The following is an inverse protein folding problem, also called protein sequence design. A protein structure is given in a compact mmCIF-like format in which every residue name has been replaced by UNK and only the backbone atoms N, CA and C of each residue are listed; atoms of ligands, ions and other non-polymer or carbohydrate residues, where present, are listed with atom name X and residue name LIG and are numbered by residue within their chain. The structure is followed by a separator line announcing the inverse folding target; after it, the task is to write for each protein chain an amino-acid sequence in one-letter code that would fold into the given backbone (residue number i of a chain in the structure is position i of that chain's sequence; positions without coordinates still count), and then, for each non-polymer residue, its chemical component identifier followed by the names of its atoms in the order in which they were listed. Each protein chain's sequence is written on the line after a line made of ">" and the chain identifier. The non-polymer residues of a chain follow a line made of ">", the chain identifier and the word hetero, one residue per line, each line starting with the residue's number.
data_IF_389960593618
#
_entry.id   IF_389960593618
#
_cell.length_a   1.000
_cell.length_b   1.000
_cell.length_c   1.000
_cell.angle_alpha   90.00
_cell.angle_beta   90.00
_cell.angle_gamma   90.00
#
_symmetry.space_group_name_H-M   'P 1'
#
loop_
_entity.id
_entity.type
_entity.pdbx_description
1 polymer ?
#
# COMPACT_ATOMS: atom_id res chain seq x y z
N UNK A 1 56.82 26.13 -17.79
CA UNK A 1 56.10 27.42 -17.58
C UNK A 1 54.78 27.77 -18.17
N UNK A 2 54.07 27.85 -17.69
CA UNK A 2 52.75 28.17 -15.85
C UNK A 2 51.43 27.48 -16.52
N UNK A 3 51.18 26.11 -15.23
CA UNK A 3 50.17 26.25 -14.50
C UNK A 3 49.24 27.34 -14.91
N UNK A 4 47.61 26.98 -15.28
CA UNK A 4 46.61 27.77 -14.45
C UNK A 4 45.48 26.49 -14.84
N UNK A 5 44.59 26.48 -13.55
CA UNK A 5 43.95 25.10 -13.05
C UNK A 5 42.36 25.41 -13.32
N UNK A 6 41.47 24.73 -12.63
CA UNK A 6 39.68 24.71 -12.16
C UNK A 6 39.35 25.24 -13.08
N UNK A 7 37.81 24.65 -13.13
CA UNK A 7 36.94 23.28 -12.65
C UNK A 7 35.58 23.72 -13.24
N UNK A 8 35.03 21.42 -13.30
CA UNK A 8 33.41 22.01 -13.00
C UNK A 8 32.58 22.33 -14.11
N UNK A 9 32.06 21.79 -14.84
CA UNK A 9 31.13 21.63 -15.50
C UNK A 9 30.04 20.54 -15.13
N UNK A 10 30.16 20.15 -14.40
CA UNK A 10 28.20 19.45 -14.43
C UNK A 10 26.85 19.61 -15.06
N UNK A 11 26.46 18.82 -15.60
CA UNK A 11 24.83 19.23 -16.05
C UNK A 11 24.47 19.61 -17.34
N UNK A 12 24.04 18.80 -18.04
CA UNK A 12 22.33 18.45 -17.49
C UNK A 12 21.46 17.23 -17.79
N UNK A 13 21.48 16.12 -17.09
CA UNK A 13 20.21 15.46 -17.28
C UNK A 13 19.30 16.26 -18.36
N UNK A 14 18.26 15.47 -19.37
CA UNK A 14 17.75 16.29 -19.70
C UNK A 14 16.06 15.56 -19.03
N UNK A 15 15.89 16.46 -18.05
CA UNK A 15 14.49 16.35 -16.87
C UNK A 15 13.24 16.74 -17.70
N UNK A 16 13.69 17.07 -18.60
CA UNK A 16 12.35 17.23 -19.81
C UNK A 16 11.36 16.45 -20.17
N UNK A 17 11.48 15.04 -20.12
CA UNK A 17 11.07 13.43 -20.88
C UNK A 17 10.07 13.34 -19.67
N UNK A 18 9.58 13.69 -18.35
CA UNK A 18 9.47 13.16 -17.39
C UNK A 18 7.76 13.92 -17.55
N UNK A 19 6.38 13.21 -17.19
CA UNK A 19 5.79 13.16 -16.37
C UNK A 19 6.26 12.43 -14.55
N UNK A 20 6.26 13.63 -14.31
CA UNK A 20 6.65 13.38 -12.20
C UNK A 20 5.38 12.24 -11.96
N UNK A 21 5.59 11.09 -11.36
CA UNK A 21 5.51 10.65 -9.89
C UNK A 21 4.60 10.82 -9.21
N UNK A 22 4.08 9.65 -8.62
CA UNK A 22 3.03 9.31 -7.43
C UNK A 22 3.37 8.25 -7.18
N UNK A 23 3.38 8.26 -6.28
CA UNK A 23 3.57 6.73 -5.16
C UNK A 23 2.27 7.51 -4.58
N UNK A 24 1.15 6.06 -5.01
CA UNK A 24 0.18 6.59 -4.40
C UNK A 24 0.01 5.97 -3.24
N UNK A 25 0.43 5.99 -1.92
CA UNK A 25 0.02 4.88 -0.70
C UNK A 25 -1.34 5.83 -0.67
N UNK A 26 -2.05 4.16 -0.79
CA UNK A 26 -3.79 4.55 -0.69
C UNK A 26 -3.95 3.31 0.58
N UNK A 27 -3.58 2.87 1.24
CA UNK A 27 -4.78 2.14 2.33
C UNK A 27 -3.42 2.02 3.67
N UNK A 28 -3.96 1.58 4.74
CA UNK A 28 -3.23 1.33 5.84
C UNK A 28 -4.29 0.61 6.74
N UNK A 29 -3.45 -0.82 6.82
CA UNK A 29 -4.39 -1.87 7.35
C UNK A 29 -3.72 -1.71 8.73
N UNK A 30 -4.36 -1.55 9.46
CA UNK A 30 -4.12 -2.06 11.28
C UNK A 30 -4.65 -3.34 11.38
N UNK A 31 -3.60 -4.25 11.74
CA UNK A 31 -4.06 -5.65 12.23
C UNK A 31 -3.33 -4.95 13.23
N UNK A 32 -4.43 -5.06 14.41
CA UNK A 32 -3.90 -5.09 15.87
C UNK A 32 -3.08 -6.87 16.34
N UNK A 33 -2.36 -6.73 16.84
CA UNK A 33 -1.46 -7.86 17.27
C UNK A 33 -2.46 -8.31 18.55
N UNK A 34 -4.08 -9.13 18.54
CA UNK A 34 -4.86 -9.74 19.21
C UNK A 34 -3.80 -10.04 20.52
N UNK A 35 -3.10 -9.41 21.53
CA UNK A 35 -2.93 -10.18 22.46
C UNK A 35 -4.53 -10.18 23.23
N UNK A 36 -5.18 -11.56 22.93
CA UNK A 36 -6.57 -12.20 23.15
C UNK A 36 -6.09 -12.65 24.77
N UNK A 37 -7.52 -12.42 25.52
CA UNK A 37 -7.10 -13.22 26.69
C UNK A 37 -6.49 -14.94 26.10
N UNK A 38 -6.67 -15.16 24.92
CA UNK A 38 -6.21 -16.67 24.64
C UNK A 38 -4.68 -16.45 24.73
N UNK A 39 -4.25 -15.47 24.49
CA UNK A 39 -2.47 -15.90 24.44
C UNK A 39 -1.94 -15.91 26.01
N UNK A 40 -2.72 -15.02 26.76
CA UNK A 40 -2.85 -15.18 28.54
C UNK A 40 -2.69 -16.85 29.00
N UNK A 41 -3.94 -17.48 27.88
CA UNK A 41 -4.33 -19.04 28.50
C UNK A 41 -3.32 -19.73 27.40
N UNK A 42 -2.76 -19.45 26.48
CA UNK A 42 -1.10 -20.50 25.95
C UNK A 42 0.09 -20.17 26.69
N UNK A 43 0.25 -18.87 27.25
CA UNK A 43 1.49 -18.90 28.28
C UNK A 43 0.92 -19.54 29.63
N UNK A 44 0.15 -19.41 29.65
CA UNK A 44 -0.27 -19.69 31.44
C UNK A 44 0.59 -20.60 32.07
N UNK A 45 0.40 -22.03 31.68
CA UNK A 45 1.43 -22.98 31.90
C UNK A 45 3.05 -23.01 32.52
N UNK A 46 3.68 -22.31 31.32
CA UNK A 46 4.63 -21.77 31.12
C UNK A 46 5.67 -20.70 31.91
N UNK A 47 4.41 -19.55 32.52
CA UNK A 47 4.45 -18.77 32.92
C UNK A 47 4.47 -18.81 34.56
N UNK A 48 3.79 -19.50 34.91
CA UNK A 48 3.54 -20.14 36.00
C UNK A 48 4.43 -21.31 36.56
N UNK A 49 5.12 -21.87 35.71
CA UNK A 49 6.36 -22.64 36.01
C UNK A 49 7.78 -21.87 36.40
N UNK A 50 8.14 -20.91 35.64
CA UNK A 50 9.21 -20.23 34.97
C UNK A 50 9.29 -18.77 35.81
N UNK A 51 7.97 -17.73 36.19
CA UNK A 51 8.07 -16.50 36.49
C UNK A 51 8.69 -16.57 38.11
N UNK A 52 9.98 -15.41 38.50
CA UNK A 52 10.30 -15.90 39.95
C UNK A 52 9.25 -14.90 41.00
N UNK A 53 9.92 -14.93 41.86
CA UNK A 53 8.69 -14.57 43.25
C UNK A 53 8.79 -12.46 42.77
N UNK A 54 10.71 -12.32 42.34
CA UNK A 54 10.61 -10.41 42.37
C UNK A 54 9.99 -10.08 40.91
N UNK A 55 9.88 -10.99 39.77
CA UNK A 55 9.16 -10.36 38.78
C UNK A 55 7.71 -10.49 38.85
N UNK A 56 7.42 -11.71 39.58
CA UNK A 56 5.79 -11.93 40.15
C UNK A 56 5.18 -10.48 41.29
N UNK A 57 6.02 -10.06 42.29
CA UNK A 57 5.71 -8.71 42.69
C UNK A 57 5.55 -7.58 42.25
N UNK A 58 7.16 -7.48 41.54
CA UNK A 58 7.07 -6.33 40.58
C UNK A 58 6.22 -6.21 39.51
N UNK A 59 5.31 -7.20 38.82
CA UNK A 59 4.52 -6.94 38.03
C UNK A 59 3.30 -6.58 38.58
N UNK A 60 2.75 -7.23 39.86
CA UNK A 60 1.54 -6.79 40.35
C UNK A 60 1.68 -5.34 40.94
N UNK A 61 2.93 -5.18 41.53
CA UNK A 61 3.13 -3.68 41.60
C UNK A 61 2.65 -2.26 40.46
N UNK A 62 3.72 -3.01 39.07
CA UNK A 62 3.26 -2.50 38.47
C UNK A 62 1.65 -2.44 37.53
N UNK A 63 0.59 -3.27 37.47
CA UNK A 63 -0.54 -3.58 37.16
C UNK A 63 -1.23 -2.89 37.93
N UNK A 64 -1.28 -2.34 39.69
CA UNK A 64 -1.81 -1.74 40.95
C UNK A 64 -1.59 -0.23 40.42
N UNK A 65 -0.28 0.25 39.58
CA UNK A 65 0.35 1.71 39.64
C UNK A 65 -0.86 1.90 38.63
N UNK A 66 -0.81 1.01 37.40
CA UNK A 66 -1.62 1.15 36.25
C UNK A 66 -3.07 1.48 36.26
N UNK A 67 -3.73 0.63 37.51
CA UNK A 67 -5.32 0.81 37.67
C UNK A 67 -6.18 -0.36 37.73
N UNK A 68 -5.50 -1.77 37.64
CA UNK A 68 -6.12 -2.61 36.99
C UNK A 68 -6.36 -3.69 38.58
N UNK A 69 -5.63 -3.43 39.31
CA UNK A 69 -5.61 -3.83 40.85
C UNK A 69 -5.70 -2.68 42.14
N UNK A 70 -6.56 -3.31 43.13
CA UNK A 70 -6.30 -2.64 44.01
C UNK A 70 -5.25 -3.07 45.30
N UNK A 71 -4.82 -2.11 45.61
CA UNK A 71 -3.84 -2.33 46.74
C UNK A 71 -4.00 -4.04 47.83
N UNK A 72 -5.48 -3.69 48.19
CA UNK A 72 -6.08 -5.15 48.71
C UNK A 72 -6.29 -6.43 47.61
N UNK A 73 -6.60 -5.78 46.49
CA UNK A 73 -6.43 -7.30 45.52
C UNK A 73 -4.75 -7.93 45.38
N UNK A 74 -3.87 -7.11 45.93
CA UNK A 74 -2.58 -7.47 45.25
C UNK A 74 -1.91 -7.86 46.58
N UNK A 75 -2.71 -7.94 47.61
CA UNK A 75 -2.40 -8.11 49.24
C UNK A 75 -2.87 -9.82 49.29
N UNK A 76 -4.66 -10.07 48.81
CA UNK A 76 -4.94 -11.01 48.42
C UNK A 76 -4.21 -12.06 47.69
N UNK A 77 -3.65 -11.67 46.59
CA UNK A 77 -2.44 -12.95 45.65
C UNK A 77 -1.59 -12.96 46.19
N UNK A 78 -0.77 -11.69 46.90
CA UNK A 78 0.18 -12.33 47.64
C UNK A 78 0.78 -13.45 48.62
N UNK A 79 -0.33 -13.00 49.79
CA UNK A 79 -0.35 -13.30 51.75
C UNK A 79 -1.66 -14.21 51.49
N UNK A 80 -2.60 -14.98 51.25
CA UNK A 80 -3.20 -15.79 50.56
C UNK A 80 -2.60 -17.56 50.64
N UNK A 81 -1.15 -17.38 49.31
CA UNK A 81 -0.67 -18.09 48.77
C UNK A 81 0.79 -18.18 49.49
N UNK A 82 1.07 -19.65 49.88
CA UNK A 82 2.32 -19.76 50.29
C UNK A 82 3.46 -20.02 48.82
N UNK A 83 2.92 -20.78 48.16
CA UNK A 83 3.34 -21.43 47.17
C UNK A 83 3.34 -20.51 46.20
N UNK A 84 4.52 -19.61 45.13
CA UNK A 84 4.64 -19.17 44.47
C UNK A 84 3.87 -19.49 43.05
N UNK A 85 3.93 -20.73 42.31
CA UNK A 85 3.27 -21.32 41.54
C UNK A 85 1.38 -20.69 41.64
N UNK A 86 1.10 -21.10 42.81
CA UNK A 86 -0.45 -20.70 43.05
C UNK A 86 -0.40 -19.27 42.76
N UNK A 87 0.34 -17.99 43.40
CA UNK A 87 0.61 -16.49 42.93
C UNK A 87 0.34 -16.51 41.92
N UNK A 88 1.12 -17.10 41.13
CA UNK A 88 1.28 -17.19 39.67
C UNK A 88 -0.03 -16.99 38.83
N UNK A 89 -0.51 -18.56 39.09
CA UNK A 89 -2.46 -19.05 38.44
C UNK A 89 -3.14 -18.00 39.17
N UNK A 90 -3.19 -17.60 40.36
CA UNK A 90 -3.88 -16.48 40.97
C UNK A 90 -4.13 -14.94 40.22
N UNK A 91 -2.63 -14.33 39.75
CA UNK A 91 -2.96 -13.22 39.58
C UNK A 91 -3.67 -13.55 38.10
N UNK A 92 -2.94 -14.77 37.16
CA UNK A 92 -3.11 -14.27 35.95
C UNK A 92 -4.44 -14.70 35.93
N UNK A 93 -5.67 -15.91 36.53
CA UNK A 93 -6.90 -15.59 36.68
C UNK A 93 -7.44 -14.67 36.87
N UNK A 94 -7.29 -13.53 37.98
CA UNK A 94 -7.67 -12.54 38.38
C UNK A 94 -7.49 -11.48 37.22
N UNK A 95 -6.42 -11.47 36.64
CA UNK A 95 -6.29 -10.61 35.71
C UNK A 95 -7.20 -11.04 33.73
N UNK A 96 -7.40 -12.10 33.79
CA UNK A 96 -8.32 -12.49 33.10
C UNK A 96 -9.51 -12.40 33.46
N UNK A 97 -10.34 -12.48 34.82
CA UNK A 97 -11.29 -12.19 34.85
C UNK A 97 -11.61 -10.16 34.58
N UNK A 98 -10.32 -9.46 34.88
CA UNK A 98 -10.77 -8.08 34.44
C UNK A 98 -10.62 -7.74 33.04
N UNK A 99 -10.08 -8.88 31.90
CA UNK A 99 -10.45 -8.76 30.60
C UNK A 99 -9.20 -8.26 29.88
N UNK A 100 -9.95 -7.99 28.69
CA UNK A 100 -8.34 -8.38 27.46
C UNK A 100 -7.66 -7.17 27.99
N UNK A 101 -7.70 -6.36 28.35
CA UNK A 101 -7.08 -4.80 28.35
C UNK A 101 -5.97 -5.49 29.80
N UNK A 102 -6.59 -5.53 30.67
CA UNK A 102 -5.59 -6.12 31.90
C UNK A 102 -4.95 -7.43 31.75
N UNK A 103 -5.48 -7.98 30.61
CA UNK A 103 -4.43 -9.44 29.92
C UNK A 103 -3.26 -8.40 29.29
N UNK A 104 -3.60 -7.61 28.24
CA UNK A 104 -2.54 -6.82 27.25
C UNK A 104 -1.27 -5.61 28.42
N UNK A 105 -1.92 -5.16 29.75
CA UNK A 105 -1.00 -4.53 30.10
C UNK A 105 0.04 -5.53 30.98
N UNK A 106 -1.05 -7.11 31.68
CA UNK A 106 0.32 -7.61 32.09
C UNK A 106 1.42 -8.21 31.24
N UNK A 107 1.00 -8.78 30.08
CA UNK A 107 1.86 -9.36 28.77
C UNK A 107 2.87 -8.44 29.08
N UNK A 108 2.47 -6.19 28.35
CA UNK A 108 3.04 -5.85 28.48
C UNK A 108 4.36 -5.51 29.04
N UNK A 109 3.99 -5.53 30.68
CA UNK A 109 4.91 -5.71 31.57
C UNK A 109 5.87 -6.88 31.64
N UNK A 110 5.32 -8.24 31.28
CA UNK A 110 6.13 -8.93 31.41
C UNK A 110 7.28 -8.98 30.53
N UNK A 111 7.28 -7.98 29.10
CA UNK A 111 8.38 -8.06 28.32
C UNK A 111 8.94 -7.04 29.05
N UNK A 112 8.66 -6.26 29.62
CA UNK A 112 9.53 -4.89 30.09
C UNK A 112 10.43 -5.62 30.98
N UNK A 113 10.30 -6.64 31.95
CA UNK A 113 10.37 -6.87 33.55
C UNK A 113 11.10 -7.86 33.23
N UNK A 114 11.23 -8.87 32.28
CA UNK A 114 12.06 -10.53 31.67
C UNK A 114 11.67 -10.85 30.39
N UNK A 115 12.59 -9.59 29.50
CA UNK A 115 12.87 -9.93 28.28
C UNK A 115 12.98 -11.39 27.98
N UNK A 116 13.63 -12.44 28.60
CA UNK A 116 14.26 -13.92 28.65
C UNK A 116 13.20 -14.28 28.54
N UNK A 117 11.94 -14.25 29.37
CA UNK A 117 11.03 -15.58 29.50
C UNK A 117 10.21 -15.00 28.66
N UNK A 118 10.16 -13.74 28.20
CA UNK A 118 8.93 -13.30 27.46
C UNK A 118 9.35 -13.81 25.74
N UNK A 119 10.81 -13.87 25.58
CA UNK A 119 11.29 -14.39 24.24
C UNK A 119 11.17 -15.94 24.44
N UNK A 120 11.13 -16.40 24.96
CA UNK A 120 10.79 -18.02 25.37
C UNK A 120 9.70 -18.51 25.43
N UNK A 121 8.23 -17.47 26.18
CA UNK A 121 7.22 -17.65 25.80
C UNK A 121 6.91 -17.16 24.71
N UNK A 122 7.04 -17.03 23.78
CA UNK A 122 6.97 -16.46 22.44
C UNK A 122 5.97 -15.13 22.38
N UNK A 123 6.24 -14.40 23.52
CA UNK A 123 5.14 -13.22 23.84
C UNK A 123 5.49 -11.82 22.71
N UNK A 124 6.66 -12.00 22.07
CA UNK A 124 7.00 -10.91 21.72
C UNK A 124 5.88 -9.51 20.64
N UNK A 125 5.76 -8.52 21.08
CA UNK A 125 5.85 -7.61 20.37
C UNK A 125 7.03 -6.59 20.17
N UNK A 126 8.51 -7.16 19.78
CA UNK A 126 9.53 -6.48 19.28
C UNK A 126 10.14 -7.97 19.07
N UNK A 127 10.59 -7.83 17.87
CA UNK A 127 11.26 -8.83 16.56
C UNK A 127 10.74 -9.31 15.90
N UNK A 128 9.42 -8.98 15.48
CA UNK A 128 8.95 -8.97 14.35
C UNK A 128 9.69 -7.99 13.41
N UNK A 129 10.44 -8.24 12.58
CA UNK A 129 10.73 -7.34 11.32
C UNK A 129 9.82 -6.27 11.16
N UNK A 130 9.92 -5.42 10.83
CA UNK A 130 8.83 -4.40 11.14
C UNK A 130 8.12 -4.57 9.42
N UNK A 131 6.55 -4.65 9.70
CA UNK A 131 5.56 -5.72 9.03
C UNK A 131 5.67 -5.32 7.29
N UNK A 132 6.44 -5.65 6.44
CA UNK A 132 7.15 -5.60 5.48
C UNK A 132 6.13 -5.08 4.33
N UNK A 133 5.92 -4.18 4.17
CA UNK A 133 4.94 -3.70 2.89
C UNK A 133 4.48 -4.12 1.69
N UNK A 134 3.40 -4.32 1.74
CA UNK A 134 2.58 -4.59 0.16
C UNK A 134 2.53 -3.62 -1.22
N UNK A 135 3.55 -3.73 -1.72
CA UNK A 135 3.29 -2.71 -3.22
C UNK A 135 2.80 -3.06 -4.33
N UNK A 136 1.91 -2.74 -4.65
CA UNK A 136 0.97 -3.22 -6.45
C UNK A 136 1.07 -2.10 -6.85
N UNK A 137 1.54 -2.63 -8.03
CA UNK A 137 2.45 -1.68 -9.49
C UNK A 137 1.67 -1.95 -10.75
N UNK A 138 1.22 -0.73 -11.57
CA UNK A 138 0.62 -0.92 -12.91
C UNK A 138 0.47 0.19 -13.56
N UNK A 139 0.03 0.58 -14.89
CA UNK A 139 -0.18 1.49 -15.43
C UNK A 139 -0.88 2.17 -15.41
N UNK A 140 -0.81 3.81 -15.75
CA UNK A 140 -2.17 4.60 -15.71
C UNK A 140 -3.86 3.84 -15.48
N UNK A 141 -4.69 4.40 -15.24
CA UNK A 141 -5.92 3.83 -15.75
C UNK A 141 -6.22 2.35 -15.44
N UNK A 142 -5.42 1.59 -15.21
CA UNK A 142 -5.70 0.09 -14.79
C UNK A 142 -6.18 -0.83 -13.82
N UNK A 143 -6.86 -0.15 -13.13
CA UNK A 143 -7.34 0.38 -12.29
C UNK A 143 -7.12 -0.26 -10.73
N UNK A 144 -5.92 0.39 -10.24
CA UNK A 144 -5.50 0.08 -9.10
C UNK A 144 -6.51 0.48 -7.86
N UNK A 145 -6.67 1.79 -8.19
CA UNK A 145 -8.00 2.11 -6.92
C UNK A 145 -9.09 1.68 -7.03
N UNK A 146 -9.16 1.11 -7.81
CA UNK A 146 -10.87 0.18 -7.80
C UNK A 146 -10.46 -0.97 -6.97
N UNK A 147 -9.34 -1.82 -7.20
CA UNK A 147 -9.04 -2.67 -6.64
C UNK A 147 -8.79 -2.05 -4.89
N UNK A 148 -8.35 -1.31 -4.70
CA UNK A 148 -8.35 -1.09 -3.13
C UNK A 148 -10.03 -0.79 -2.68
N UNK A 149 -10.50 -0.16 -3.51
CA UNK A 149 -11.91 0.11 -3.40
C UNK A 149 -12.71 -1.46 -3.05
N UNK A 150 -12.15 -2.50 -3.78
CA UNK A 150 -13.37 -3.46 -3.99
C UNK A 150 -12.61 -3.99 -2.72
N UNK A 151 -11.44 -4.34 -2.32
CA UNK A 151 -10.78 -4.71 -1.18
C UNK A 151 -11.73 -4.51 0.12
N UNK A 152 -11.50 -2.86 0.69
CA UNK A 152 -12.31 -2.21 1.41
C UNK A 152 -13.84 -2.87 1.40
N UNK A 153 -14.21 -2.64 0.61
CA UNK A 153 -15.77 -3.06 0.65
C UNK A 153 -15.95 -4.55 0.49
N UNK A 154 -15.21 -5.14 0.21
CA UNK A 154 -15.03 -6.86 0.74
C UNK A 154 -14.93 -7.00 2.32
N UNK A 155 -14.01 -6.85 2.71
CA UNK A 155 -13.49 -6.70 4.21
C UNK A 155 -15.06 -5.70 5.03
N UNK A 156 -15.44 -4.81 4.81
CA UNK A 156 -16.06 -4.15 5.31
C UNK A 156 -17.74 -5.00 5.48
N UNK A 157 -18.32 -5.96 4.17
CA UNK A 157 -19.01 -6.69 3.99
C UNK A 157 -18.80 -8.13 4.62
N UNK A 158 -17.65 -8.24 5.68
CA UNK A 158 -17.40 -9.70 6.27
C UNK A 158 -16.74 -10.38 5.32
N UNK A 159 -17.17 -10.46 3.82
CA UNK A 159 -16.31 -11.35 2.89
C UNK A 159 -15.03 -11.68 3.29
N UNK A 160 -14.05 -11.25 4.03
CA UNK A 160 -12.55 -11.48 3.77
C UNK A 160 -11.80 -10.27 4.33
N UNK A 161 -10.46 -10.92 5.33
CA UNK A 161 -9.52 -10.52 5.65
C UNK A 161 -10.18 -9.89 7.17
N UNK A 162 -10.72 -10.83 7.78
CA UNK A 162 -11.69 -10.44 8.85
C UNK A 162 -10.77 -10.78 10.17
N UNK A 163 -9.06 -10.76 10.03
CA UNK A 163 -7.86 -10.40 10.54
C UNK A 163 -7.22 -9.14 11.23
N UNK A 164 -8.45 -7.95 9.80
CA UNK A 164 -8.18 -6.84 9.78
C UNK A 164 -9.28 -6.04 10.77
N UNK A 165 -8.87 -5.26 11.33
CA UNK A 165 -9.67 -4.80 13.11
C UNK A 165 -9.58 -3.13 12.06
N UNK A 166 -9.35 -2.57 11.58
CA UNK A 166 -9.46 -1.54 11.27
C UNK A 166 -8.16 -1.24 9.45
N UNK A 167 -9.24 -0.15 8.58
CA UNK A 167 -8.64 0.44 7.63
C UNK A 167 -8.84 2.01 7.26
N UNK A 168 -7.69 2.41 6.90
CA UNK A 168 -7.51 3.95 6.79
C UNK A 168 -6.86 4.01 5.40
N UNK A 169 -8.18 4.04 4.56
CA UNK A 169 -8.22 4.62 3.09
C UNK A 169 -7.37 5.99 3.09
N UNK A 170 -6.12 6.43 2.34
CA UNK A 170 -6.22 7.74 1.97
C UNK A 170 -5.14 7.77 0.96
N UNK A 171 -5.07 8.92 0.12
CA UNK A 171 -4.27 9.41 -1.12
C UNK A 171 -3.47 10.49 -0.59
N UNK A 172 -2.43 10.08 -1.09
CA UNK A 172 -0.96 10.86 -1.50
C UNK A 172 -1.87 12.49 -1.69
N UNK A 173 -2.92 12.51 -2.82
CA UNK A 173 -3.77 13.73 -3.55
C UNK A 173 -4.14 14.52 -1.75
N UNK A 174 -4.88 13.45 -1.11
CA UNK A 174 -5.31 14.24 -0.33
C UNK A 174 -4.37 14.45 1.21
N UNK A 175 -3.25 13.64 1.28
CA UNK A 175 -2.33 14.46 2.37
C UNK A 175 -1.50 15.39 2.10
N UNK A 176 -1.59 15.89 0.63
CA UNK A 176 -0.85 16.74 0.43
C UNK A 176 -1.54 18.07 0.47
N UNK A 177 -2.78 17.62 0.21
CA UNK A 177 -3.68 19.00 0.24
C UNK A 177 -3.69 19.62 1.89
N UNK A 178 -2.84 18.89 2.78
CA UNK A 178 -3.01 19.19 4.43
C UNK A 178 -1.94 19.87 4.49
N UNK A 179 -0.77 20.03 3.48
CA UNK A 179 0.41 21.21 3.29
C UNK A 179 -0.10 22.56 3.31
N UNK A 180 -0.31 23.34 4.15
CA UNK A 180 -0.65 24.51 4.09
C UNK A 180 0.90 25.30 3.31
N UNK A 181 1.33 24.87 2.32
CA UNK A 181 1.77 25.54 1.76
C UNK A 181 1.40 25.47 0.07
N UNK A 182 2.20 26.43 -0.30
CA UNK A 182 1.54 26.58 -2.08
C UNK A 182 1.67 25.73 -2.97
N UNK A 183 0.60 25.65 -3.70
CA UNK A 183 0.67 24.52 -4.92
C UNK A 183 1.38 24.65 -5.84
N UNK A 184 2.64 24.35 -5.23
CA UNK A 184 3.46 23.69 -7.06
C UNK A 184 3.27 22.78 -7.74
N UNK A 185 2.70 22.90 -9.00
CA UNK A 185 2.75 21.88 -10.01
C UNK A 185 3.39 20.29 -9.90
N UNK A 186 5.40 20.89 -9.51
CA UNK A 186 5.87 20.02 -9.09
C UNK A 186 6.19 19.72 -7.83
N UNK A 187 5.70 18.30 -7.22
CA UNK A 187 6.06 17.56 -5.81
C UNK A 187 6.96 16.73 -5.91
N UNK A 188 8.09 16.75 -5.10
CA UNK A 188 9.74 16.12 -4.94
C UNK A 188 8.82 14.50 -4.95
N UNK A 189 9.71 13.51 -5.16
CA UNK A 189 9.12 12.51 -4.76
C UNK A 189 9.70 12.13 -3.26
N UNK A 190 9.25 11.43 -2.99
CA UNK A 190 9.33 11.04 -1.20
C UNK A 190 11.17 10.53 -1.12
N UNK A 191 11.88 11.32 -0.74
CA UNK A 191 13.07 11.22 -0.51
C UNK A 191 13.44 10.24 0.79
N UNK A 192 13.44 8.84 0.40
CA UNK A 192 13.81 7.61 1.12
C UNK A 192 15.69 8.17 1.80
N UNK A 193 16.70 8.74 1.14
CA UNK A 193 17.48 9.08 1.78
C UNK A 193 17.50 9.87 2.97
N UNK A 194 17.04 10.90 3.33
CA UNK A 194 16.92 11.13 4.83
C UNK A 194 16.54 10.48 5.94
N UNK A 195 17.47 10.94 6.75
CA UNK A 195 17.71 9.82 7.88
C UNK A 195 16.40 10.35 9.20
N UNK A 196 15.62 11.28 8.50
CA UNK A 196 15.01 11.70 9.85
C UNK A 196 13.89 10.53 10.25
N UNK A 197 14.37 10.21 11.63
CA UNK A 197 13.62 8.66 12.31
C UNK A 197 12.53 9.08 13.36
N UNK A 198 11.14 9.42 12.73
CA UNK A 198 10.59 9.20 14.04
C UNK A 198 9.34 7.79 14.55
N UNK A 199 9.70 7.89 15.37
CA UNK A 199 9.27 6.33 16.39
C UNK A 199 8.02 7.13 17.27
N UNK A 200 7.73 8.41 17.66
CA UNK A 200 6.44 8.65 18.13
C UNK A 200 5.73 9.72 17.08
N UNK A 201 4.18 8.87 17.58
CA UNK A 201 2.83 9.15 16.99
C UNK A 201 2.57 10.97 17.25
N UNK A 202 2.81 11.93 18.62
CA UNK A 202 2.07 12.81 18.95
C UNK A 202 3.69 13.83 18.48
N UNK A 203 4.27 13.66 17.71
CA UNK A 203 5.50 14.87 17.15
C UNK A 203 4.82 15.19 15.86
N UNK A 204 5.17 16.30 15.96
CA UNK A 204 4.41 17.19 14.55
C UNK A 204 5.94 17.45 13.79
N UNK A 205 5.07 17.21 12.60
CA UNK A 205 6.20 16.57 11.50
C UNK A 205 5.73 17.05 10.07
N UNK A 206 6.23 17.39 8.91
CA UNK A 206 6.29 17.52 7.64
C UNK A 206 5.46 15.96 7.08
N UNK A 207 4.41 15.94 6.00
CA UNK A 207 3.68 14.83 5.87
C UNK A 207 4.81 13.60 5.17
N UNK A 208 5.61 14.51 4.64
CA UNK A 208 6.81 13.12 3.59
C UNK A 208 7.42 12.58 4.51
N UNK A 209 7.67 13.24 5.74
CA UNK A 209 8.54 12.23 6.93
C UNK A 209 7.60 11.76 7.65
N UNK A 210 6.28 12.03 7.95
CA UNK A 210 5.17 11.14 8.07
C UNK A 210 5.62 9.73 7.17
N UNK A 211 5.32 9.80 6.15
CA UNK A 211 5.19 8.61 4.99
C UNK A 211 6.35 8.02 5.14
N UNK A 212 7.54 8.39 5.31
CA UNK A 212 8.56 7.81 4.71
C UNK A 212 9.01 6.91 6.36
N UNK A 213 8.93 7.75 7.20
CA UNK A 213 8.56 6.85 8.36
C UNK A 213 7.53 5.37 8.57
N UNK A 214 6.11 6.21 8.32
CA UNK A 214 5.32 4.57 7.95
C UNK A 214 5.59 3.47 6.88
N UNK A 215 5.97 4.03 5.74
CA UNK A 215 6.77 3.20 4.62
C UNK A 215 8.09 2.07 5.53
N UNK A 216 8.53 3.13 5.76
CA UNK A 216 9.65 2.44 6.57
C UNK A 216 9.44 0.99 7.96
N UNK A 217 8.11 1.49 8.44
CA UNK A 217 7.54 0.77 9.73
C UNK A 217 7.92 1.38 10.80
N UNK A 218 8.96 2.33 10.91
CA UNK A 218 9.58 3.08 12.07
C UNK A 218 8.08 3.58 13.04
N UNK A 219 7.15 4.30 12.31
CA UNK A 219 5.86 4.62 12.52
C UNK A 219 5.19 3.82 12.53
N UNK A 220 3.92 3.29 13.66
CA UNK A 220 2.90 2.06 13.81
C UNK A 220 3.46 0.71 13.29
N UNK A 221 4.64 0.22 14.04
CA UNK A 221 5.11 -0.95 13.40
C UNK A 221 4.53 -1.93 13.26
N UNK A 222 3.23 -2.57 14.34
CA UNK A 222 2.24 -3.81 14.05
C UNK A 222 1.72 -3.39 12.52
N UNK A 223 1.18 -2.24 12.06
CA UNK A 223 0.35 -1.89 10.84
C UNK A 223 0.74 -2.39 9.77
N UNK A 224 -0.18 -2.96 8.86
CA UNK A 224 0.57 -3.21 7.40
C UNK A 224 0.13 -2.08 6.65
N UNK A 225 1.26 -1.85 5.71
CA UNK A 225 0.56 -0.30 4.63
C UNK A 225 0.70 -1.43 3.46
N UNK A 226 -0.54 -1.07 2.34
CA UNK A 226 -0.89 -0.97 0.94
C UNK A 226 -0.49 -0.40 0.07
N UNK A 227 0.68 -0.15 -0.53
CA UNK A 227 0.95 1.05 -1.33
C UNK A 227 0.45 0.83 -2.65
N UNK A 228 0.02 1.60 -3.68
CA UNK A 228 -0.53 1.25 -4.97
C UNK A 228 0.14 2.84 -5.72
N UNK A 229 1.10 1.99 -6.60
CA UNK A 229 1.46 3.20 -7.38
C UNK A 229 2.17 2.42 -8.71
N UNK A 230 2.88 3.52 -9.71
CA UNK A 230 3.20 3.28 -10.70
C UNK A 230 4.61 2.53 -10.96
N UNK A 231 5.59 1.44 -11.78
CA UNK A 231 6.48 1.24 -11.77
C UNK A 231 7.55 1.98 -11.40
N UNK A 232 7.75 3.31 -12.19
CA UNK A 232 8.80 4.15 -11.86
C UNK A 232 8.40 4.49 -10.68
N UNK A 233 7.52 4.76 -9.63
CA UNK A 233 7.63 5.01 -8.40
C UNK A 233 7.64 4.12 -7.41
N UNK A 234 7.43 2.40 -7.47
CA UNK A 234 7.59 1.16 -6.88
C UNK A 234 9.29 1.35 -6.58
N UNK A 235 9.92 1.61 -8.02
CA UNK A 235 11.38 1.37 -7.77
C UNK A 235 12.39 2.53 -6.66
N UNK A 236 11.43 3.09 -6.41
CA UNK A 236 12.16 4.30 -5.56
C UNK A 236 12.02 4.16 -4.38
N UNK A 237 10.66 3.08 -3.52
CA UNK A 237 10.75 2.41 -2.36
C UNK A 237 12.31 1.55 -2.07
N UNK A 238 12.68 1.47 -0.81
CA UNK A 238 14.01 1.03 -0.33
C UNK A 238 13.27 -0.49 -0.55
N UNK A 239 14.06 -1.43 -1.01
CA UNK A 239 13.53 -3.00 -1.05
C UNK A 239 13.38 -3.75 0.48
N UNK A 240 14.11 -2.96 1.39
CA UNK A 240 14.29 -3.59 2.66
C UNK A 240 12.88 -3.39 3.51
N UNK A 241 12.13 -2.65 3.02
CA UNK A 241 10.69 -1.95 3.45
C UNK A 241 9.71 -2.93 2.70
N UNK A 242 10.43 -3.57 1.73
CA UNK A 242 8.64 -4.19 0.94
C UNK A 242 8.66 -5.76 0.77
N UNK A 243 7.92 -6.28 1.31
CA UNK A 243 7.82 -7.91 1.41
C UNK A 243 6.87 -8.74 0.09
N UNK A 244 6.22 -8.02 -0.15
CA UNK A 244 5.85 -8.25 -1.71
C UNK A 244 4.98 -7.41 -2.68
N UNK A 245 5.80 -7.57 -3.73
CA UNK A 245 5.49 -6.72 -5.12
C UNK A 245 4.61 -7.31 -5.71
N UNK A 246 3.45 -6.69 -6.34
CA UNK A 246 2.28 -7.32 -7.17
C UNK A 246 2.20 -6.40 -8.01
N UNK A 247 1.87 -6.75 -9.54
CA UNK A 247 1.46 -6.42 -10.92
C UNK A 247 0.38 -6.52 -11.42
N UNK A 248 -0.55 -5.21 -11.89
CA UNK A 248 -2.20 -5.27 -11.75
C UNK A 248 -1.80 -5.44 -13.87
N UNK A 249 -2.29 -6.26 -14.22
CA UNK A 249 -1.98 -6.68 -15.30
C UNK A 249 -2.90 -5.90 -16.71
N UNK A 250 -4.52 -5.84 -15.48
CA UNK A 250 -5.75 -5.55 -16.12
C UNK A 250 -6.03 -6.65 -16.32
N UNK A 251 -7.42 -6.65 -17.84
CA UNK A 251 -8.20 -7.98 -17.81
C UNK A 251 -7.99 -8.65 -18.73
N UNK A 252 -7.98 -10.01 -19.31
CA UNK A 252 -8.31 -10.67 -19.86
C UNK A 252 -9.15 -10.63 -20.71
N UNK A 253 -8.91 -11.12 -22.40
CA UNK A 253 -10.23 -10.65 -22.97
C UNK A 253 -11.87 -12.01 -22.49
N UNK A 254 -11.83 -12.67 -21.86
CA UNK A 254 -12.78 -13.30 -21.33
C UNK A 254 -13.22 -12.28 -19.95
N UNK A 255 -12.54 -11.91 -19.53
CA UNK A 255 -12.94 -11.10 -18.17
C UNK A 255 -13.41 -9.49 -18.80
N UNK A 256 -12.89 -9.07 -20.01
CA UNK A 256 -13.40 -8.05 -20.19
C UNK A 256 -15.50 -8.45 -21.05
N UNK A 257 -15.09 -9.41 -21.52
CA UNK A 257 -16.59 -10.07 -22.17
C UNK A 257 -17.73 -9.65 -20.60
N UNK A 258 -17.21 -10.59 -20.04
CA UNK A 258 -17.55 -10.69 -18.78
C UNK A 258 -18.13 -9.50 -18.11
N UNK A 259 -17.07 -8.32 -18.13
CA UNK A 259 -17.33 -6.81 -17.52
C UNK A 259 -18.57 -6.09 -18.28
N UNK A 260 -18.45 -6.44 -19.53
CA UNK A 260 -19.38 -5.65 -20.52
C UNK A 260 -20.59 -6.51 -20.32
N UNK A 261 -20.91 -7.68 -20.33
CA UNK A 261 -22.26 -8.41 -20.03
C UNK A 261 -22.55 -8.11 -18.54
N UNK A 262 -22.02 -7.89 -17.58
CA UNK A 262 -22.58 -7.52 -15.91
C UNK A 262 -23.13 -5.50 -16.36
N UNK A 263 -22.31 -4.98 -17.13
CA UNK A 263 -22.20 -3.72 -17.26
C UNK A 263 -22.99 -3.21 -17.77
N UNK A 264 -23.92 -3.28 -18.91
CA UNK A 264 -25.07 -3.56 -19.62
C UNK A 264 -26.10 -4.30 -19.45
N UNK A 265 -27.19 -3.79 -19.14
CA UNK A 265 -28.90 -4.18 -18.77
C UNK A 265 -29.35 -4.69 -20.08
N UNK A 266 -29.31 -3.87 -21.20
CA UNK A 266 -29.12 -4.89 -22.50
C UNK A 266 -27.85 -5.58 -23.46
N UNK A 267 -28.23 -7.01 -23.85
CA UNK A 267 -27.54 -8.24 -24.11
C UNK A 267 -27.17 -7.50 -25.42
N UNK A 268 -28.07 -6.98 -26.37
CA UNK A 268 -27.54 -6.59 -27.74
C UNK A 268 -26.63 -5.92 -27.53
N UNK A 269 -26.44 -4.92 -26.82
CA UNK A 269 -25.61 -3.58 -27.09
C UNK A 269 -24.34 -4.71 -26.16
N UNK A 270 -24.26 -5.26 -25.52
CA UNK A 270 -23.33 -6.22 -24.74
C UNK A 270 -22.58 -6.29 -25.34
N UNK A 271 -23.54 -7.40 -26.56
CA UNK A 271 -22.71 -8.00 -27.64
C UNK A 271 -22.42 -7.17 -28.87
N UNK A 272 -22.40 -6.38 -28.69
CA UNK A 272 -22.57 -5.54 -30.45
C UNK A 272 -20.81 -5.10 -29.91
N UNK A 273 -20.84 -4.39 -28.34
CA UNK A 273 -19.45 -3.80 -27.50
C UNK A 273 -18.53 -5.17 -27.89
N UNK A 274 -18.83 -6.16 -27.29
CA UNK A 274 -17.85 -7.87 -27.17
C UNK A 274 -17.18 -7.85 -28.79
N UNK A 275 -18.23 -7.63 -29.83
CA UNK A 275 -18.31 -7.82 -31.07
C UNK A 275 -16.75 -6.87 -31.92
N UNK A 276 -16.97 -5.66 -31.38
CA UNK A 276 -15.80 -4.67 -31.72
C UNK A 276 -14.37 -4.94 -30.89
N UNK A 277 -13.95 -5.53 -29.55
CA UNK A 277 -13.19 -5.45 -29.09
C UNK A 277 -12.67 -6.51 -29.16
N UNK A 278 -13.03 -7.97 -29.72
CA UNK A 278 -12.28 -9.16 -30.09
C UNK A 278 -11.35 -8.76 -30.77
N UNK A 279 -10.43 -9.60 -30.63
CA UNK A 279 -9.19 -9.85 -30.90
C UNK A 279 -8.86 -9.78 -32.14
N UNK A 280 -9.35 -10.05 -33.12
CA UNK A 280 -9.63 -10.43 -34.87
C UNK A 280 -9.52 -8.82 -35.40
N UNK A 281 -10.64 -8.18 -35.06
CA UNK A 281 -10.71 -6.78 -35.27
C UNK A 281 -9.51 -6.04 -34.84
N UNK A 282 -9.13 -5.97 -33.45
CA UNK A 282 -7.84 -5.23 -32.98
C UNK A 282 -6.68 -5.79 -33.99
N UNK A 283 -6.26 -7.20 -34.07
CA UNK A 283 -5.49 -7.36 -34.91
C UNK A 283 -5.50 -7.47 -36.22
N UNK A 284 -6.54 -6.68 -37.12
CA UNK A 284 -6.75 -6.08 -38.32
C UNK A 284 -6.32 -4.52 -38.24
N UNK A 285 -6.38 -3.83 -37.22
CA UNK A 285 -5.77 -2.55 -36.56
C UNK A 285 -4.51 -2.35 -36.33
N UNK A 286 -4.18 -3.55 -35.78
CA UNK A 286 -2.64 -3.70 -35.13
C UNK A 286 -1.67 -4.06 -36.59
N UNK A 287 -2.82 -5.01 -37.62
CA UNK A 287 -1.79 -5.12 -38.73
C UNK A 287 -1.93 -4.02 -40.07
N UNK A 288 -2.68 -3.33 -39.57
CA UNK A 288 -2.71 -2.31 -40.97
C UNK A 288 -1.66 -1.37 -40.06
N UNK A 289 -1.66 -0.92 -38.69
CA UNK A 289 -0.57 0.02 -38.39
C UNK A 289 0.74 -0.75 -38.73
N UNK A 290 0.93 -2.15 -38.49
CA UNK A 290 2.46 -2.65 -38.53
C UNK A 290 2.69 -2.31 -40.06
N UNK A 291 2.22 -2.30 -41.04
CA UNK A 291 2.17 -2.16 -42.68
C UNK A 291 2.03 -0.21 -43.11
N UNK A 292 1.66 0.14 -42.26
CA UNK A 292 2.12 1.53 -42.47
C UNK A 292 1.10 2.03 -44.05
N UNK A 293 -0.13 0.80 -44.11
CA UNK A 293 -1.08 1.49 -44.91
C UNK A 293 -2.59 0.95 -44.62
N UNK A 294 -2.79 2.50 -44.16
CA UNK A 294 -4.04 2.44 -43.70
C UNK A 294 -5.17 3.21 -45.22
N UNK A 295 -4.14 3.34 -45.86
CA UNK A 295 -5.18 4.39 -47.03
C UNK A 295 -6.25 3.46 -48.05
N UNK A 296 -6.02 2.27 -48.01
CA UNK A 296 -6.86 1.42 -48.43
C UNK A 296 -8.05 0.41 -47.55
N UNK A 297 -8.36 0.80 -46.85
CA UNK A 297 -9.19 -0.22 -45.80
C UNK A 297 -10.48 1.21 -44.92
N UNK A 298 -11.17 1.01 -45.79
CA UNK A 298 -12.38 1.52 -45.36
C UNK A 298 -12.79 1.26 -43.89
N UNK A 299 -12.42 1.97 -42.99
CA UNK A 299 -12.72 1.51 -41.45
C UNK A 299 -14.11 2.74 -41.17
N UNK A 300 -15.05 1.62 -40.27
CA UNK A 300 -15.98 2.19 -39.32
C UNK A 300 -15.67 3.35 -38.70
N UNK A 301 -16.51 4.33 -38.14
CA UNK A 301 -16.58 5.06 -37.00
C UNK A 301 -15.73 4.30 -35.75
N UNK A 302 -16.10 3.17 -35.48
CA UNK A 302 -15.82 2.68 -34.25
C UNK A 302 -14.66 2.31 -34.23
N UNK A 303 -14.15 1.70 -35.43
CA UNK A 303 -12.31 1.35 -36.13
C UNK A 303 -11.27 2.56 -35.95
N UNK A 304 -12.15 3.69 -36.32
CA UNK A 304 -11.65 4.44 -36.10
C UNK A 304 -11.11 5.21 -34.50
N UNK A 305 -12.13 5.21 -34.02
CA UNK A 305 -12.11 5.42 -32.67
C UNK A 305 -11.30 4.56 -31.47
N UNK A 306 -11.17 3.31 -31.61
CA UNK A 306 -10.39 2.04 -31.51
C UNK A 306 -9.01 2.21 -31.64
N UNK A 307 -8.89 2.67 -33.40
CA UNK A 307 -7.41 3.35 -33.29
C UNK A 307 -6.41 4.21 -33.20
N UNK A 308 -7.56 5.49 -32.46
CA UNK A 308 -7.42 6.83 -32.17
C UNK A 308 -6.66 6.57 -30.59
N UNK A 309 -7.72 5.85 -29.84
CA UNK A 309 -7.76 5.39 -28.41
C UNK A 309 -5.97 4.41 -28.40
N UNK A 310 -5.73 3.23 -29.33
CA UNK A 310 -4.71 3.04 -29.34
C UNK A 310 -3.45 3.89 -29.37
N UNK A 311 -3.55 4.62 -30.07
CA UNK A 311 -2.46 5.40 -30.65
C UNK A 311 -2.27 6.77 -29.34
N UNK A 312 -3.01 6.73 -29.08
CA UNK A 312 -3.03 8.07 -27.48
C UNK A 312 -2.45 7.22 -26.39
N UNK A 313 -3.06 5.93 -26.39
CA UNK A 313 -2.63 4.88 -25.14
C UNK A 313 -1.33 4.54 -25.26
N UNK A 314 -0.56 3.89 -26.76
CA UNK A 314 0.74 3.62 -26.47
C UNK A 314 1.79 4.10 -25.79
N UNK A 315 2.76 3.54 -25.10
CA UNK A 315 3.35 4.37 -24.50
C UNK A 315 4.67 4.70 -25.82
N UNK A 316 4.34 4.29 -26.90
CA UNK A 316 5.47 4.94 -27.59
C UNK A 316 5.47 6.53 -27.45
N UNK A 317 5.93 7.25 -27.14
CA UNK A 317 5.97 8.57 -27.26
C UNK A 317 5.49 9.55 -28.48
N UNK A 318 4.33 10.17 -28.88
CA UNK A 318 4.06 10.80 -30.26
C UNK A 318 4.59 11.61 -30.30
N UNK A 319 6.09 11.58 -30.23
CA UNK A 319 7.16 12.71 -30.59
C UNK A 319 7.32 13.10 -32.02
N UNK A 320 6.99 12.31 -32.77
CA UNK A 320 6.96 12.38 -34.55
C UNK A 320 5.97 11.37 -34.45
N UNK A 321 4.73 12.15 -35.29
CA UNK A 321 3.39 11.06 -35.74
C UNK A 321 3.66 11.87 -37.08
N UNK A 322 3.82 10.19 -38.07
CA UNK A 322 3.51 10.57 -39.64
C UNK A 322 2.49 10.28 -40.13
N UNK A 323 1.73 11.69 -40.62
CA UNK A 323 0.44 11.13 -41.05
C UNK A 323 0.18 10.88 -42.41
N UNK A 324 1.09 10.90 -43.07
CA UNK A 324 0.92 9.97 -44.88
C UNK A 324 0.95 8.78 -44.65
N UNK A 325 1.48 8.06 -43.24
CA UNK A 325 1.72 6.75 -43.26
C UNK A 325 0.11 6.44 -42.87
N UNK A 326 -0.71 7.04 -42.39
CA UNK A 326 -1.82 6.25 -42.01
C UNK A 326 -3.23 7.29 -42.71
N UNK A 327 -3.17 8.71 -43.70
CA UNK A 327 -4.53 9.07 -44.11
C UNK A 327 -3.79 9.27 -45.77
N UNK A 328 -4.51 9.27 -46.37
CA UNK A 328 -4.59 10.25 -47.59
C UNK A 328 -5.94 10.95 -47.98
N UNK A 329 -6.69 11.02 -47.14
CA UNK A 329 -7.90 11.29 -47.19
C UNK A 329 -8.56 12.56 -45.95
N UNK A 330 -9.18 13.41 -46.35
CA UNK A 330 -9.65 14.64 -45.30
C UNK A 330 -10.25 14.44 -44.36
N UNK A 331 -11.15 13.13 -44.41
CA UNK A 331 -12.23 12.50 -43.54
C UNK A 331 -11.25 11.55 -42.34
N UNK A 332 -10.08 11.17 -43.27
CA UNK A 332 -9.01 10.31 -42.11
C UNK A 332 -8.25 11.36 -41.16
N UNK A 333 -8.48 12.27 -41.71
CA UNK A 333 -7.52 13.49 -41.00
C UNK A 333 -8.37 13.97 -39.59
N UNK A 334 -9.36 14.57 -40.30
CA UNK A 334 -10.10 14.72 -38.68
C UNK A 334 -10.93 13.63 -38.08
N UNK A 335 -10.80 12.67 -38.32
CA UNK A 335 -10.52 11.25 -37.33
C UNK A 335 -9.50 11.37 -36.43
N UNK A 336 -8.07 11.31 -37.19
CA UNK A 336 -7.03 11.47 -36.03
C UNK A 336 -6.51 12.51 -35.82
N UNK A 337 -7.67 13.68 -35.49
CA UNK A 337 -7.16 15.04 -35.06
C UNK A 337 -6.50 14.77 -33.78
N UNK A 338 -7.28 14.02 -32.95
CA UNK A 338 -6.67 13.96 -31.52
C UNK A 338 -5.60 13.33 -31.31
N UNK A 339 -4.82 12.53 -31.58
CA UNK A 339 -3.45 11.99 -32.46
C UNK A 339 -2.34 12.94 -32.62
N UNK A 340 -3.27 13.68 -33.46
CA UNK A 340 -2.27 14.75 -33.99
C UNK A 340 -2.19 15.70 -33.02
N UNK A 341 -3.19 16.76 -32.79
CA UNK A 341 -2.56 17.15 -31.02
C UNK A 341 -2.38 16.72 -30.54
N UNK A 342 -2.22 15.36 -29.87
CA UNK A 342 -1.06 14.72 -28.78
C UNK A 342 0.50 14.79 -29.06
N UNK A 343 0.35 14.71 -30.70
CA UNK A 343 2.02 14.63 -30.98
C UNK A 343 2.97 16.14 -30.65
N UNK A 344 3.77 16.09 -31.03
CA UNK A 344 4.91 16.77 -30.55
C UNK A 344 5.31 17.87 -32.43
N UNK A 345 5.41 16.43 -32.91
CA UNK A 345 5.65 16.72 -34.26
C UNK A 345 5.03 15.64 -35.52
N UNK A 346 4.54 16.38 -36.09
CA UNK A 346 3.88 15.96 -37.54
C UNK A 346 4.44 16.24 -38.72
N UNK A 347 4.48 15.18 -39.47
CA UNK A 347 5.13 14.58 -41.24
C UNK A 347 4.61 14.49 -42.05
#
# INVERSE_FOLDING_TARGET
>A
MTRGSESSGEDCVDLSSLPPQDIYCTCLIRKVLCITVKELDRIRTEFVERVSVEILKQLLDALVSDGVFTDLEKESILEENKARANKARDLTSKVKKKGDEASRKMIRYLQIMDPMLSSELHLSLSFDPPAKQVVTMGVAGIGKTVLTQKFILDWAEDKTNQDIQFIFPFTFRELNVLKEEEFSLYQPPLDFHNIETLTDVKESTSVDVLLINLIRGNLLPPARLWITTRPAAANQIPPDCVGRVTEVRGFTDPQKEEYFRKRFRDEEQASRIISYIKPSRMEEIQQSLRTGRLSTVKMSPVQWSALVFVLLSSEKDLDVFDLKKYSHSEEAFLMLLPVVKASRKVL
#
